data_IF_453612679380
#
_entry.id   IF_453612679380
#
_cell.length_a   1.000
_cell.length_b   1.000
_cell.length_c   1.000
_cell.angle_alpha   90.00
_cell.angle_beta   90.00
_cell.angle_gamma   90.00
#
_symmetry.space_group_name_H-M   'P 1'
#
loop_
_entity.id
_entity.type
_entity.pdbx_description
1 polymer ?
#
# COMPACT_ATOMS: atom_id res chain seq x y z
N UNK A 1 40.79 -41.89 41.10
CA UNK A 1 39.75 -40.85 41.68
C UNK A 1 38.66 -40.10 40.50
N UNK A 2 38.06 -39.72 40.39
CA UNK A 2 37.68 -39.94 39.37
C UNK A 2 36.69 -38.43 39.78
N UNK A 3 37.08 -37.29 39.14
CA UNK A 3 36.46 -35.68 39.60
C UNK A 3 35.67 -35.58 38.82
N UNK A 4 34.16 -35.76 39.02
CA UNK A 4 32.97 -35.25 37.82
C UNK A 4 32.88 -33.88 38.02
N UNK A 5 33.16 -33.28 36.80
CA UNK A 5 33.23 -31.72 36.36
C UNK A 5 31.34 -31.52 35.93
N UNK A 6 30.96 -30.92 36.88
CA UNK A 6 29.44 -30.54 36.62
C UNK A 6 29.43 -29.21 36.14
N UNK A 7 29.38 -29.47 34.79
CA UNK A 7 28.94 -28.28 33.73
C UNK A 7 27.21 -27.88 34.11
N UNK A 8 27.29 -26.68 34.43
CA UNK A 8 25.81 -25.81 34.77
C UNK A 8 25.79 -25.15 33.34
N UNK A 9 24.65 -25.61 32.63
CA UNK A 9 24.28 -24.57 31.67
C UNK A 9 23.21 -23.98 31.94
N UNK A 10 23.64 -22.82 31.61
CA UNK A 10 22.63 -21.51 31.92
C UNK A 10 21.66 -21.25 30.69
N UNK A 11 20.30 -21.88 30.77
CA UNK A 11 19.92 -21.72 29.93
C UNK A 11 19.28 -20.20 30.08
N UNK A 12 19.55 -19.65 28.76
CA UNK A 12 19.26 -17.79 28.42
C UNK A 12 17.64 -17.89 28.27
N UNK A 13 17.32 -17.29 28.81
CA UNK A 13 16.32 -17.65 28.93
C UNK A 13 15.56 -16.46 27.43
N UNK A 14 14.92 -17.16 26.49
CA UNK A 14 14.28 -16.69 25.33
C UNK A 14 13.45 -15.21 25.35
N UNK A 15 13.71 -14.18 25.60
CA UNK A 15 12.69 -12.82 25.07
C UNK A 15 11.88 -13.33 23.78
N UNK A 16 10.77 -13.51 24.67
CA UNK A 16 9.19 -13.86 23.71
C UNK A 16 8.99 -12.57 23.60
N UNK A 17 9.14 -11.86 22.45
CA UNK A 17 8.84 -10.51 21.59
C UNK A 17 7.42 -10.61 21.45
N UNK A 18 6.30 -9.75 22.84
CA UNK A 18 5.36 -10.16 22.46
C UNK A 18 4.96 -8.77 21.68
N UNK A 19 4.17 -8.84 20.74
CA UNK A 19 4.10 -7.88 19.94
C UNK A 19 3.17 -6.98 20.81
N UNK A 20 3.46 -5.72 20.87
CA UNK A 20 2.61 -5.05 21.30
C UNK A 20 1.44 -4.60 20.56
N UNK A 21 -0.01 -4.34 20.71
CA UNK A 21 -0.89 -3.97 19.54
C UNK A 21 -0.50 -2.78 20.17
N UNK A 22 -0.64 -2.08 18.13
CA UNK A 22 -0.10 -0.73 17.96
C UNK A 22 -1.57 -0.24 18.00
N UNK A 23 -1.71 1.10 19.18
CA UNK A 23 -2.50 1.83 19.94
C UNK A 23 -2.76 2.95 18.50
N UNK A 24 -3.05 2.90 17.26
CA UNK A 24 -3.77 3.65 16.24
C UNK A 24 -4.63 4.67 17.11
N UNK A 25 -4.10 6.30 17.25
CA UNK A 25 -5.23 6.99 17.75
C UNK A 25 -6.08 7.67 16.00
N UNK A 26 -6.74 6.15 16.19
CA UNK A 26 -7.80 6.50 15.50
C UNK A 26 -8.71 8.44 15.09
N UNK A 27 -9.15 8.44 16.13
CA UNK A 27 -9.55 9.83 16.43
C UNK A 27 -8.59 10.99 16.44
N UNK A 28 -7.26 11.15 15.99
CA UNK A 28 -6.25 12.17 15.31
C UNK A 28 -6.17 12.34 14.32
N UNK A 29 -6.77 11.59 13.41
CA UNK A 29 -6.67 11.69 11.66
C UNK A 29 -7.50 12.93 11.57
N UNK A 30 -7.19 14.14 10.79
CA UNK A 30 -7.88 14.76 10.18
C UNK A 30 -7.23 15.60 8.39
N UNK A 31 -8.53 15.57 8.27
CA UNK A 31 -8.79 15.90 6.49
C UNK A 31 -7.51 17.49 6.17
N UNK A 32 -6.92 17.25 5.60
CA UNK A 32 -5.86 18.61 4.67
C UNK A 32 -7.00 18.47 3.76
N UNK A 33 -6.64 20.47 3.72
CA UNK A 33 -7.70 20.66 2.32
C UNK A 33 -7.72 20.45 0.99
N UNK A 34 -6.09 19.31 0.94
CA UNK A 34 -5.53 18.90 0.22
C UNK A 34 -6.38 17.83 -1.02
N UNK A 35 -6.96 17.62 -0.20
CA UNK A 35 -7.96 16.27 -0.34
C UNK A 35 -8.81 16.60 -2.11
N UNK A 36 -9.14 15.71 -2.55
CA UNK A 36 -8.62 14.33 -3.10
C UNK A 36 -7.33 14.54 -3.60
N UNK A 37 -6.51 13.73 -2.62
CA UNK A 37 -4.59 13.72 -3.58
C UNK A 37 -4.15 13.51 -4.45
N UNK A 38 -5.00 12.69 -5.10
CA UNK A 38 -5.49 11.89 -6.51
C UNK A 38 -7.01 12.16 -7.09
N UNK A 39 -6.67 12.26 -9.00
CA UNK A 39 -8.04 12.71 -9.03
C UNK A 39 -8.13 11.81 -10.63
N UNK A 40 -9.30 11.62 -11.07
CA UNK A 40 -9.14 11.17 -12.47
C UNK A 40 -8.59 12.17 -13.77
N UNK A 41 -7.48 11.19 -14.87
CA UNK A 41 -7.19 12.46 -15.53
C UNK A 41 -6.93 11.79 -16.53
N UNK A 42 -7.70 12.21 -17.91
CA UNK A 42 -7.73 11.24 -19.05
C UNK A 42 -6.17 11.70 -19.85
N UNK A 43 -5.00 12.44 -19.19
CA UNK A 43 -4.19 12.76 -20.20
C UNK A 43 -2.76 11.59 -19.94
N UNK A 44 -3.25 10.85 -19.12
CA UNK A 44 -2.72 9.35 -18.51
C UNK A 44 -3.11 8.40 -19.49
N UNK A 45 -2.20 8.39 -20.84
CA UNK A 45 -2.63 6.94 -21.64
C UNK A 45 -1.11 5.66 -21.63
N UNK A 46 -2.02 4.61 -22.00
CA UNK A 46 -0.82 3.48 -22.17
C UNK A 46 -1.44 2.45 -23.30
N UNK A 47 -0.66 1.85 -24.11
CA UNK A 47 -0.80 0.92 -24.75
C UNK A 47 -1.27 -0.96 -24.20
N UNK A 48 -2.77 -0.95 -24.07
CA UNK A 48 -3.02 -2.35 -23.20
C UNK A 48 -2.93 -2.89 -23.94
N UNK A 49 -1.67 -4.26 -23.39
CA UNK A 49 -1.49 -5.14 -23.92
C UNK A 49 -2.29 -6.50 -24.00
N UNK A 50 -3.28 -6.37 -23.74
CA UNK A 50 -4.56 -7.21 -24.02
C UNK A 50 -5.59 -6.78 -25.06
N UNK A 51 -5.88 -5.57 -25.02
CA UNK A 51 -6.85 -4.80 -25.88
C UNK A 51 -5.98 -4.35 -27.24
N UNK A 52 -4.21 -4.23 -27.39
CA UNK A 52 -3.75 -3.71 -28.37
C UNK A 52 -4.23 -2.28 -28.72
N UNK A 53 -4.44 -1.28 -27.81
CA UNK A 53 -5.49 -0.16 -28.18
C UNK A 53 -4.77 0.30 -26.74
N UNK A 54 -4.60 1.87 -27.39
CA UNK A 54 -4.71 2.71 -26.63
C UNK A 54 -5.35 3.37 -25.89
N UNK A 55 -5.50 3.18 -24.26
CA UNK A 55 -6.48 3.39 -23.47
C UNK A 55 -6.09 4.56 -22.59
N UNK A 56 -7.11 5.34 -21.90
CA UNK A 56 -7.02 6.45 -21.06
C UNK A 56 -7.49 5.63 -19.55
N UNK A 57 -6.26 5.14 -19.32
CA UNK A 57 -6.66 4.02 -17.91
C UNK A 57 -6.66 4.86 -16.70
N UNK A 58 -6.88 6.59 -16.47
CA UNK A 58 -7.09 6.93 -15.36
C UNK A 58 -8.03 7.74 -15.49
N UNK A 59 -9.34 7.30 -16.58
CA UNK A 59 -10.18 8.52 -16.73
C UNK A 59 -11.57 8.73 -16.10
N UNK A 60 -11.60 7.46 -15.69
CA UNK A 60 -12.69 7.56 -14.71
C UNK A 60 -12.77 7.86 -13.05
N UNK A 61 -12.93 7.05 -12.57
CA UNK A 61 -12.68 6.63 -11.18
C UNK A 61 -10.94 6.23 -10.64
N UNK A 62 -10.77 7.07 -9.74
CA UNK A 62 -9.10 6.83 -9.21
C UNK A 62 -9.57 6.32 -7.19
N UNK A 63 -9.37 5.34 -6.86
CA UNK A 63 -9.83 5.14 -5.42
C UNK A 63 -9.29 3.90 -4.63
N UNK A 64 -9.69 3.61 -3.89
CA UNK A 64 -9.46 2.16 -2.72
C UNK A 64 -8.15 1.97 -2.88
N UNK A 65 -7.35 2.79 -2.34
CA UNK A 65 -5.66 2.57 -2.24
C UNK A 65 -4.47 1.54 -1.58
N UNK A 66 -3.76 1.34 -1.46
CA UNK A 66 -3.38 0.59 -0.57
C UNK A 66 -1.82 1.44 -0.77
N UNK A 67 -1.24 1.88 0.65
CA UNK A 67 -0.03 2.87 0.99
C UNK A 67 0.86 1.82 1.84
N UNK A 68 2.43 1.96 1.51
CA UNK A 68 3.53 1.26 1.53
C UNK A 68 4.53 2.58 2.17
N UNK A 69 5.52 2.28 3.02
CA UNK A 69 6.71 3.20 3.05
C UNK A 69 7.73 2.56 2.61
N UNK A 70 8.93 3.28 1.39
CA UNK A 70 9.97 2.19 1.44
C UNK A 70 10.79 3.48 1.23
N UNK A 71 12.54 3.37 1.63
CA UNK A 71 13.34 4.77 0.81
C UNK A 71 12.65 5.71 1.44
N UNK A 72 12.60 6.21 2.82
CA UNK A 72 11.95 7.53 3.02
C UNK A 72 10.46 7.87 2.50
N UNK A 73 10.12 7.46 1.46
CA UNK A 73 8.88 7.81 0.75
C UNK A 73 7.71 7.23 1.03
N UNK A 74 6.70 7.21 0.81
CA UNK A 74 5.29 7.00 0.78
C UNK A 74 5.00 6.70 -0.68
N UNK A 75 4.34 5.60 -0.51
CA UNK A 75 4.12 4.48 -2.20
C UNK A 75 2.43 4.66 -2.30
N UNK A 76 1.90 4.97 -2.63
CA UNK A 76 0.48 4.60 -2.78
C UNK A 76 0.16 3.57 -4.62
N UNK A 77 0.16 2.81 -4.22
CA UNK A 77 -1.14 1.78 -4.69
C UNK A 77 -2.43 2.45 -5.33
N UNK A 78 -2.82 2.80 -6.20
CA UNK A 78 -4.24 3.03 -6.31
C UNK A 78 -4.93 2.23 -7.51
N UNK A 79 -6.03 2.11 -7.21
CA UNK A 79 -7.12 1.27 -8.14
C UNK A 79 -7.43 3.14 -9.11
N UNK A 80 -7.35 2.18 -10.35
CA UNK A 80 -8.19 3.33 -11.69
C UNK A 80 -8.90 2.81 -12.48
N UNK A 81 -9.64 3.66 -12.83
CA UNK A 81 -10.91 2.52 -14.31
C UNK A 81 -10.72 3.79 -15.43
N UNK A 82 -10.86 3.19 -16.58
CA UNK A 82 -10.64 4.02 -17.97
C UNK A 82 -12.13 4.32 -18.88
N UNK A 83 -13.00 3.70 -18.10
CA UNK A 83 -14.73 4.68 -18.49
C UNK A 83 -15.82 4.96 -17.71
N UNK A 84 -15.73 6.53 -18.11
CA UNK A 84 -16.68 6.64 -17.10
C UNK A 84 -18.46 6.35 -16.96
N UNK A 85 -18.13 6.05 -18.87
CA UNK A 85 -19.86 6.04 -19.21
C UNK A 85 -20.33 4.39 -18.74
N UNK A 86 -19.35 3.41 -18.65
CA UNK A 86 -19.74 2.20 -18.72
C UNK A 86 -20.54 2.06 -16.94
N UNK A 87 -21.07 1.40 -16.40
CA UNK A 87 -21.97 1.23 -15.00
C UNK A 87 -20.66 0.38 -14.35
N UNK A 88 -20.84 -0.16 -13.08
CA UNK A 88 -19.90 -0.38 -12.03
C UNK A 88 -19.17 -1.41 -12.43
N UNK A 89 -19.47 -2.53 -13.39
CA UNK A 89 -18.77 -3.73 -13.99
C UNK A 89 -18.42 -3.51 -14.93
N UNK A 90 -18.16 -3.10 -15.90
CA UNK A 90 -18.01 -2.32 -16.86
C UNK A 90 -16.62 -1.84 -17.18
N UNK A 91 -15.83 -1.53 -16.90
CA UNK A 91 -14.41 -1.17 -16.65
C UNK A 91 -13.70 -2.00 -16.51
N UNK A 92 -12.55 -1.47 -17.10
CA UNK A 92 -10.99 -2.12 -16.58
C UNK A 92 -10.33 -1.29 -15.25
N UNK A 93 -10.50 -1.91 -14.37
CA UNK A 93 -9.61 -1.26 -12.94
C UNK A 93 -7.92 -1.67 -13.50
N UNK A 94 -7.05 -0.99 -13.44
CA UNK A 94 -5.57 -0.82 -13.22
C UNK A 94 -4.73 -0.17 -11.95
N UNK A 95 -3.73 -0.76 -11.45
CA UNK A 95 -3.06 -0.38 -10.65
C UNK A 95 -2.08 1.06 -11.02
N UNK A 96 -2.16 2.22 -10.17
CA UNK A 96 -1.54 3.12 -10.67
C UNK A 96 -0.31 3.57 -9.35
N UNK A 97 0.58 4.31 -9.71
CA UNK A 97 1.75 3.97 -8.35
C UNK A 97 1.84 5.87 -8.49
N UNK A 98 1.61 6.70 -7.38
CA UNK A 98 2.16 7.11 -7.01
C UNK A 98 3.11 7.36 -5.88
N UNK A 99 3.98 8.39 -5.77
CA UNK A 99 4.98 8.93 -5.07
C UNK A 99 4.57 10.03 -3.87
N UNK A 100 5.23 10.38 -2.74
CA UNK A 100 5.30 11.28 -2.19
C UNK A 100 6.06 11.43 -0.74
N UNK A 101 6.65 12.50 -0.36
CA UNK A 101 7.80 12.60 0.66
C UNK A 101 7.38 13.55 1.98
N UNK A 102 6.25 14.03 1.57
CA UNK A 102 5.57 14.26 2.83
C UNK A 102 3.97 13.69 3.27
#
# INVERSE_FOLDING_TARGET
MHIIRLVILFALPALTSIAQPIALPVASFTKPATNPVLKADPSFTFTDPISHTTVQWQKADVFNPAAIVKDGKIFVLYRCEDNPAAGYSGRTSRLGLAESTD
#
